data_IF_271423944468
#
_entry.id   IF_271423944468
#
_cell.length_a   1.000
_cell.length_b   1.000
_cell.length_c   1.000
_cell.angle_alpha   90.00
_cell.angle_beta   90.00
_cell.angle_gamma   90.00
#
_symmetry.space_group_name_H-M   'P 1'
#
loop_
_entity.id
_entity.type
_entity.pdbx_description
1 polymer ?
#
# COMPACT_ATOMS: atom_id res chain seq x y z
N UNK A 1 -9.75 -87.57 24.84
CA UNK A 1 -8.40 -86.81 24.71
C UNK A 1 -8.93 -85.47 24.62
N UNK A 2 -8.65 -84.53 26.02
CA UNK A 2 -7.90 -83.77 25.74
C UNK A 2 -9.15 -82.09 26.13
N UNK A 3 -9.22 -81.45 26.78
CA UNK A 3 -10.13 -80.56 26.87
C UNK A 3 -9.34 -79.18 25.98
N UNK A 4 -9.73 -77.70 25.53
CA UNK A 4 -10.64 -76.92 26.86
C UNK A 4 -11.42 -75.59 26.66
N UNK A 5 -12.29 -74.86 27.05
CA UNK A 5 -13.36 -74.46 27.08
C UNK A 5 -12.79 -72.66 26.19
N UNK A 6 -13.31 -72.01 25.51
CA UNK A 6 -13.41 -70.44 25.81
C UNK A 6 -14.94 -70.08 25.48
N UNK A 7 -15.36 -68.50 26.88
CA UNK A 7 -16.21 -68.35 27.08
C UNK A 7 -16.09 -66.72 26.34
N UNK A 8 -17.19 -65.98 25.72
CA UNK A 8 -17.12 -64.67 25.31
C UNK A 8 -18.32 -64.09 25.09
N UNK A 9 -19.17 -63.56 25.35
CA UNK A 9 -19.87 -62.31 25.05
C UNK A 9 -19.22 -61.43 24.03
N UNK A 10 -20.20 -60.98 22.76
CA UNK A 10 -19.52 -59.49 22.21
C UNK A 10 -21.18 -58.83 21.51
N UNK A 11 -21.23 -58.18 22.65
CA UNK A 11 -21.64 -56.49 22.40
C UNK A 11 -22.97 -56.64 21.28
N UNK A 12 -23.67 -56.17 21.26
CA UNK A 12 -25.26 -55.05 21.04
C UNK A 12 -24.61 -53.82 20.34
N UNK A 13 -24.60 -53.58 19.30
CA UNK A 13 -24.13 -51.94 18.79
C UNK A 13 -25.28 -51.06 18.62
N UNK A 14 -26.08 -50.70 19.40
CA UNK A 14 -26.66 -49.73 19.65
C UNK A 14 -26.13 -48.46 18.74
N UNK A 15 -27.02 -48.19 17.69
CA UNK A 15 -26.59 -47.28 16.26
C UNK A 15 -28.03 -46.01 17.06
N UNK A 16 -27.03 -45.02 17.58
CA UNK A 16 -27.69 -43.96 17.94
C UNK A 16 -27.71 -42.75 17.08
N UNK A 17 -28.97 -42.37 16.23
CA UNK A 17 -28.80 -41.42 15.03
C UNK A 17 -28.79 -40.37 16.35
N UNK A 18 -28.32 -39.58 16.66
CA UNK A 18 -27.94 -38.07 17.00
C UNK A 18 -28.51 -36.95 16.22
N UNK A 19 -29.46 -36.68 15.80
CA UNK A 19 -30.28 -35.86 14.70
C UNK A 19 -29.84 -34.19 15.61
N UNK A 20 -28.46 -33.59 15.27
CA UNK A 20 -28.26 -32.34 15.59
C UNK A 20 -28.83 -31.35 14.37
N UNK A 21 -30.37 -31.52 14.57
CA UNK A 21 -30.61 -29.71 14.04
C UNK A 21 -29.92 -28.36 14.21
N UNK A 22 -28.74 -28.53 13.72
CA UNK A 22 -28.16 -27.35 13.21
C UNK A 22 -28.68 -26.38 12.57
N UNK A 23 -30.03 -25.59 13.30
CA UNK A 23 -30.12 -24.36 12.55
C UNK A 23 -29.11 -23.24 11.46
N UNK A 24 -29.00 -24.03 10.71
CA UNK A 24 -28.13 -22.83 9.71
C UNK A 24 -28.59 -21.32 10.16
N UNK A 25 -28.60 -20.79 10.96
CA UNK A 25 -28.84 -18.97 10.74
C UNK A 25 -27.63 -18.87 9.52
N UNK A 26 -28.32 -18.83 8.34
CA UNK A 26 -28.14 -17.93 6.94
C UNK A 26 -28.21 -16.62 7.25
N UNK A 27 -26.36 -16.14 8.52
CA UNK A 27 -25.93 -15.29 8.49
C UNK A 27 -25.65 -14.42 6.82
N UNK A 28 -26.66 -13.82 6.73
CA UNK A 28 -26.41 -13.12 5.82
C UNK A 28 -25.24 -12.15 6.01
N UNK A 29 -24.56 -12.22 5.62
CA UNK A 29 -22.88 -11.44 5.84
C UNK A 29 -23.46 -10.30 4.97
N UNK A 30 -24.51 -9.28 6.20
CA UNK A 30 -24.51 -8.31 5.49
C UNK A 30 -23.13 -7.37 5.47
N UNK A 31 -23.45 -7.07 3.94
CA UNK A 31 -22.05 -6.53 3.41
C UNK A 31 -21.50 -5.45 4.31
N UNK A 32 -21.08 -5.12 5.86
CA UNK A 32 -20.63 -3.78 6.24
C UNK A 32 -20.06 -3.20 5.29
N UNK A 33 -20.79 -2.17 5.18
CA UNK A 33 -20.29 -1.43 3.79
C UNK A 33 -18.88 -0.54 4.72
N UNK A 34 -17.48 -0.70 3.98
CA UNK A 34 -16.85 -0.60 4.52
C UNK A 34 -16.57 0.71 5.79
N UNK A 35 -16.51 1.02 6.45
CA UNK A 35 -16.59 1.89 7.75
C UNK A 35 -15.77 3.46 6.90
N UNK A 36 -17.02 4.43 6.27
CA UNK A 36 -16.01 5.62 5.95
C UNK A 36 -15.22 6.04 6.66
N UNK A 37 -13.85 5.88 6.70
CA UNK A 37 -13.05 6.58 7.41
C UNK A 37 -12.77 7.98 7.69
N UNK A 38 -13.00 9.05 8.36
CA UNK A 38 -12.67 10.02 8.66
C UNK A 38 -11.89 10.62 7.67
N UNK A 39 -11.13 11.68 7.03
CA UNK A 39 -10.68 12.09 6.11
C UNK A 39 -9.63 12.99 6.77
N UNK A 40 -8.49 13.67 6.91
CA UNK A 40 -7.74 14.68 6.75
C UNK A 40 -7.33 14.78 5.55
N UNK A 41 -6.94 15.92 5.00
CA UNK A 41 -6.53 16.31 3.70
C UNK A 41 -5.05 17.16 4.16
N UNK A 42 -3.71 17.30 3.16
CA UNK A 42 -2.87 17.89 3.53
C UNK A 42 -1.91 17.83 2.07
N UNK A 43 -0.97 19.24 2.33
CA UNK A 43 -0.28 19.16 1.13
C UNK A 43 0.97 17.24 0.80
N UNK A 44 1.00 17.41 -0.41
CA UNK A 44 1.99 16.14 -0.94
C UNK A 44 3.36 17.17 -1.41
N UNK A 45 4.36 16.47 -0.47
CA UNK A 45 5.42 16.87 -0.85
C UNK A 45 6.62 15.25 -1.11
N UNK A 46 7.17 16.13 -1.59
CA UNK A 46 8.20 14.28 -2.05
C UNK A 46 9.89 14.76 -2.03
N UNK A 47 10.13 13.45 -1.44
CA UNK A 47 12.03 13.53 -1.30
C UNK A 47 12.59 12.73 -2.36
N UNK A 48 13.29 12.59 -3.55
CA UNK A 48 13.63 11.93 -4.34
C UNK A 48 14.71 11.29 -4.09
N UNK A 49 15.18 10.35 -3.47
CA UNK A 49 16.47 9.97 -3.64
C UNK A 49 16.70 8.59 -4.61
N UNK A 50 15.96 8.44 -5.64
CA UNK A 50 16.34 7.67 -6.96
C UNK A 50 17.56 8.35 -7.81
N UNK A 51 17.97 8.15 -8.74
CA UNK A 51 18.91 8.47 -9.28
C UNK A 51 18.14 9.38 -11.11
N UNK A 52 16.60 8.75 -10.97
CA UNK A 52 15.59 9.49 -12.26
C UNK A 52 14.66 10.51 -12.09
N UNK A 53 14.74 11.39 -12.64
CA UNK A 53 13.33 11.83 -12.53
C UNK A 53 12.21 11.73 -12.53
N UNK A 54 11.26 12.29 -11.54
CA UNK A 54 10.08 11.52 -11.77
C UNK A 54 9.35 12.60 -12.25
N UNK A 55 8.55 12.65 -13.26
CA UNK A 55 8.18 13.66 -13.83
C UNK A 55 6.48 14.16 -13.14
N UNK A 56 5.55 13.09 -12.28
CA UNK A 56 4.48 12.92 -11.74
C UNK A 56 3.98 12.23 -10.89
N UNK A 57 3.59 12.36 -10.00
CA UNK A 57 2.81 10.52 -9.51
C UNK A 57 1.47 10.69 -8.91
N UNK A 58 0.58 9.40 -8.53
CA UNK A 58 -0.26 9.61 -8.21
C UNK A 58 -0.51 8.71 -6.97
N UNK A 59 -1.32 8.88 -5.80
CA UNK A 59 -1.69 8.02 -5.02
C UNK A 59 -3.32 7.62 -4.59
N UNK A 60 -3.33 6.59 -4.65
CA UNK A 60 -4.82 5.78 -5.01
C UNK A 60 -5.14 5.45 -3.70
N UNK A 61 -6.30 4.82 -2.72
CA UNK A 61 -6.82 4.16 -1.65
C UNK A 61 -7.68 3.20 -2.35
N UNK A 62 -8.28 2.47 -1.24
CA UNK A 62 -9.11 1.00 -1.85
C UNK A 62 -10.31 2.15 -2.83
N UNK A 63 -11.18 2.14 -4.29
CA UNK A 63 -12.13 2.21 -4.78
C UNK A 63 -13.26 2.49 -3.81
N UNK A 64 -13.89 3.90 -3.79
CA UNK A 64 -15.11 4.44 -3.61
C UNK A 64 -14.03 5.19 -1.57
N UNK A 65 -13.34 4.80 -1.24
CA UNK A 65 -12.40 5.55 0.02
C UNK A 65 -12.50 7.05 -0.01
N UNK A 66 -11.87 7.59 -1.08
CA UNK A 66 -11.75 9.07 -1.43
C UNK A 66 -10.52 9.16 -0.96
N UNK A 67 -9.64 8.45 -0.73
CA UNK A 67 -8.18 8.21 -0.26
C UNK A 67 -7.40 8.66 -1.65
N UNK A 68 -6.63 9.66 -1.67
CA UNK A 68 -5.78 9.66 -2.54
C UNK A 68 -5.00 11.36 -2.84
N UNK A 69 -4.45 11.06 -4.22
CA UNK A 69 -3.56 12.52 -4.50
C UNK A 69 -2.81 12.38 -5.09
N UNK A 70 -1.84 13.46 -5.50
CA UNK A 70 -0.26 13.25 -6.01
C UNK A 70 0.26 14.21 -5.52
N UNK A 71 1.54 14.33 -6.35
CA UNK A 71 2.76 15.28 -6.12
C UNK A 71 3.27 15.97 -7.79
N UNK A 72 4.36 16.84 -7.29
CA UNK A 72 4.42 17.84 -8.81
C UNK A 72 5.56 16.86 -9.47
N UNK A 73 6.20 17.16 -9.88
CA UNK A 73 7.98 16.55 -10.66
C UNK A 73 8.47 16.68 -9.64
N UNK A 74 10.03 15.97 -9.58
CA UNK A 74 10.85 15.85 -8.77
C UNK A 74 12.21 15.02 -9.58
N UNK A 75 13.19 16.55 -9.52
CA UNK A 75 14.86 15.88 -9.83
C UNK A 75 15.47 14.73 -9.39
N UNK A 76 16.00 14.36 -9.84
CA UNK A 76 16.66 12.86 -9.68
C UNK A 76 17.50 13.75 -8.00
N UNK A 77 18.08 12.47 -7.25
CA UNK A 77 18.79 12.47 -6.35
C UNK A 77 20.17 13.64 -6.60
N UNK A 78 20.99 14.53 -5.55
CA UNK A 78 21.93 15.14 -6.01
C UNK A 78 23.22 14.62 -5.50
N UNK A 79 24.07 15.21 -5.85
CA UNK A 79 25.56 14.36 -5.36
C UNK A 79 25.59 14.50 -3.93
N UNK A 80 26.26 13.13 -3.72
CA UNK A 80 26.47 13.14 -2.18
C UNK A 80 25.23 12.09 -1.72
N UNK A 81 23.99 11.95 -2.33
CA UNK A 81 23.23 10.97 -1.70
C UNK A 81 22.34 11.94 -1.18
N UNK A 82 22.10 13.49 -1.43
CA UNK A 82 20.75 13.77 -0.64
C UNK A 82 19.70 13.93 -1.67
N UNK A 83 18.66 13.83 -1.04
CA UNK A 83 17.33 14.03 -1.75
C UNK A 83 17.28 14.99 -2.75
N UNK A 84 16.46 15.17 -3.68
CA UNK A 84 15.57 16.18 -3.88
C UNK A 84 14.22 16.32 -3.89
N UNK A 85 14.02 17.42 -3.12
CA UNK A 85 12.46 17.80 -3.18
C UNK A 85 12.42 18.44 -1.59
N UNK A 86 11.53 18.65 -1.23
CA UNK A 86 11.02 18.66 0.08
C UNK A 86 10.55 19.57 0.69
N UNK A 87 10.90 20.77 -0.26
CA UNK A 87 10.31 22.31 0.22
C UNK A 87 9.16 22.86 -0.86
N UNK A 88 9.06 21.73 -1.86
CA UNK A 88 7.55 22.36 -2.92
C UNK A 88 6.51 21.36 -2.40
N UNK A 89 5.31 22.03 -2.47
CA UNK A 89 3.93 20.85 -2.14
C UNK A 89 3.24 21.41 -3.30
N UNK A 90 2.60 19.91 -3.05
CA UNK A 90 0.99 20.09 -3.94
C UNK A 90 -0.01 19.84 -3.50
N UNK A 91 -0.98 20.68 -3.43
CA UNK A 91 -2.48 20.53 -2.63
C UNK A 91 -2.78 19.27 -3.70
N UNK A 92 -4.31 18.48 -3.13
CA UNK A 92 -4.23 17.76 -1.81
C UNK A 92 -3.69 16.41 -1.51
N UNK A 93 -3.18 15.67 -0.76
CA UNK A 93 -3.83 14.10 -0.78
C UNK A 93 -4.86 14.34 0.60
N UNK A 94 -5.88 13.45 0.46
CA UNK A 94 -6.88 12.67 1.26
C UNK A 94 -6.07 11.44 1.83
N UNK A 95 -6.46 11.35 3.36
CA UNK A 95 -5.70 10.46 3.64
C UNK A 95 -6.50 9.94 5.41
N UNK A 96 -6.62 9.02 6.11
CA UNK A 96 -7.49 8.58 6.72
C UNK A 96 -6.97 9.65 8.44
N UNK A 97 -7.58 10.04 9.02
CA UNK A 97 -7.40 10.86 9.99
C UNK A 97 -6.79 10.05 11.34
N UNK A 98 -7.08 9.23 11.11
CA UNK A 98 -6.90 7.98 12.23
C UNK A 98 -6.19 6.54 11.02
N UNK A 99 -4.93 6.73 11.72
CA UNK A 99 -4.03 5.61 11.09
C UNK A 99 -4.77 3.83 11.48
N UNK A 100 -4.79 3.70 9.89
CA UNK A 100 -5.34 2.18 9.65
C UNK A 100 -4.35 1.08 9.28
N UNK A 101 -4.06 0.26 10.01
CA UNK A 101 -3.35 -0.88 9.69
C UNK A 101 -3.04 -1.34 8.39
N UNK A 102 -4.65 -1.80 8.00
CA UNK A 102 -4.93 -2.53 6.86
C UNK A 102 -5.05 -2.04 5.46
N UNK A 103 -4.61 -0.42 5.81
CA UNK A 103 -4.72 0.18 4.50
C UNK A 103 -3.52 -0.07 3.39
N UNK A 104 -4.49 -0.35 2.37
CA UNK A 104 -3.34 -0.89 1.00
C UNK A 104 -3.43 0.49 0.02
N UNK A 105 -2.57 1.22 -0.13
CA UNK A 105 -2.01 1.99 -1.44
C UNK A 105 -1.80 1.54 -2.62
N UNK A 106 -1.96 2.09 -4.16
CA UNK A 106 -1.40 2.33 -4.76
C UNK A 106 -0.89 3.36 -5.29
N UNK A 107 0.48 3.63 -5.31
CA UNK A 107 1.28 4.59 -5.89
C UNK A 107 2.07 4.03 -7.54
N UNK A 108 1.87 5.12 -8.39
CA UNK A 108 1.94 5.28 -9.72
C UNK A 108 2.77 6.29 -9.68
N UNK A 109 4.07 6.60 -10.73
CA UNK A 109 4.49 7.06 -10.98
C UNK A 109 5.50 7.69 -12.18
N UNK A 110 5.45 8.44 -12.88
CA UNK A 110 5.76 8.61 -14.32
C UNK A 110 7.53 9.09 -13.88
N UNK A 111 8.44 8.24 -14.67
CA UNK A 111 9.70 8.20 -14.66
C UNK A 111 10.52 8.37 -15.95
N UNK A 112 11.03 9.23 -15.67
CA UNK A 112 12.43 9.38 -17.30
C UNK A 112 13.71 8.56 -16.91
N UNK A 113 14.01 7.69 -16.96
CA UNK A 113 15.18 6.94 -17.44
C UNK A 113 16.32 7.09 -18.46
N UNK A 114 16.89 6.98 -18.88
CA UNK A 114 18.64 6.88 -19.73
C UNK A 114 18.02 6.21 -20.92
N UNK A 115 16.76 5.11 -20.66
CA UNK A 115 16.27 4.20 -21.87
C UNK A 115 14.73 4.21 -21.81
N UNK A 116 14.42 4.19 -22.86
CA UNK A 116 13.44 4.86 -23.28
C UNK A 116 12.33 3.23 -23.23
N UNK A 117 13.18 2.42 -22.87
CA UNK A 117 12.35 0.84 -22.63
C UNK A 117 12.26 0.77 -21.25
N UNK A 118 12.74 1.26 -20.16
CA UNK A 118 12.68 1.69 -18.70
C UNK A 118 11.75 2.83 -18.20
N UNK A 119 11.72 3.71 -19.03
CA UNK A 119 11.23 4.46 -18.84
C UNK A 119 9.32 4.88 -18.86
N UNK A 120 8.84 5.53 -18.41
CA UNK A 120 7.21 5.20 -18.48
C UNK A 120 6.62 5.40 -16.78
N UNK A 121 5.65 5.13 -17.02
CA UNK A 121 4.83 4.65 -15.63
C UNK A 121 5.13 3.08 -15.15
N UNK A 122 5.37 3.35 -13.21
CA UNK A 122 5.73 2.69 -12.50
C UNK A 122 4.61 2.23 -11.53
N UNK A 123 4.36 1.58 -10.94
CA UNK A 123 3.13 1.16 -9.96
C UNK A 123 3.91 0.41 -8.85
N UNK A 124 3.98 0.64 -7.88
CA UNK A 124 3.33 0.00 -6.93
C UNK A 124 2.61 -0.28 -5.68
N UNK A 125 2.01 -1.62 -5.98
CA UNK A 125 0.45 -2.05 -4.89
C UNK A 125 1.40 -2.70 -3.34
N UNK A 126 -0.03 -2.57 -2.74
CA UNK A 126 -0.28 -2.92 -1.62
C UNK A 126 0.48 -2.18 -0.61
N UNK A 127 1.07 -0.84 -1.16
CA UNK A 127 1.91 0.04 -0.54
C UNK A 127 1.29 0.00 1.30
N UNK A 128 1.75 0.35 2.30
CA UNK A 128 1.51 0.62 3.72
C UNK A 128 1.99 2.24 3.86
N UNK A 129 1.41 2.41 5.02
CA UNK A 129 1.89 3.80 5.67
C UNK A 129 1.60 3.07 7.04
N UNK A 130 3.29 4.66 7.35
CA UNK A 130 3.60 3.49 8.98
C UNK A 130 2.17 4.09 9.84
N UNK A 131 2.40 3.96 11.11
CA UNK A 131 1.56 3.95 12.28
C UNK A 131 1.94 5.50 12.67
N UNK A 132 0.94 6.60 12.42
CA UNK A 132 1.43 8.08 12.73
C UNK A 132 -0.41 8.76 13.93
N UNK A 133 0.23 9.69 14.49
CA UNK A 133 -0.47 10.37 15.65
C UNK A 133 -1.49 10.88 15.01
N UNK A 134 -2.55 10.71 15.40
CA UNK A 134 -4.14 11.23 14.57
C UNK A 134 -3.60 13.27 15.16
N UNK A 135 -4.05 13.48 14.36
CA UNK A 135 -3.86 15.21 14.69
C UNK A 135 -3.01 16.03 14.52
N UNK A 136 -1.51 14.93 14.75
CA UNK A 136 -0.16 15.66 14.86
C UNK A 136 0.17 15.34 13.24
N UNK A 137 -0.67 15.82 11.90
CA UNK A 137 0.20 15.55 11.28
C UNK A 137 0.45 16.54 10.35
N UNK A 138 1.32 16.41 9.17
CA UNK A 138 1.71 17.13 8.36
C UNK A 138 1.67 17.37 6.65
N UNK A 139 0.45 16.53 6.61
CA UNK A 139 0.41 16.41 4.51
C UNK A 139 1.16 14.94 4.59
N UNK A 140 1.67 14.44 3.25
CA UNK A 140 2.13 13.33 2.48
C UNK A 140 3.19 13.42 2.26
N UNK A 141 4.07 12.88 2.40
CA UNK A 141 5.49 12.39 1.63
C UNK A 141 5.20 11.42 0.88
N UNK A 142 5.47 11.26 -0.42
CA UNK A 142 6.30 10.28 -1.35
C UNK A 142 7.42 10.23 -1.03
N UNK A 143 8.27 9.01 -0.65
CA UNK A 143 10.08 8.98 -0.53
C UNK A 143 9.75 8.04 -2.27
N UNK A 144 10.95 8.56 -2.82
CA UNK A 144 11.01 7.34 -4.18
C UNK A 144 12.89 7.15 -3.92
N UNK A 145 12.61 5.76 -4.45
CA UNK A 145 14.25 5.00 -3.19
C UNK A 145 14.74 4.77 -4.88
N UNK A 146 16.00 4.37 -4.61
CA UNK A 146 17.02 3.42 -5.73
C UNK A 146 16.26 2.33 -6.23
N UNK A 147 16.57 1.47 -7.07
CA UNK A 147 15.81 0.72 -7.47
C UNK A 147 14.00 0.31 -7.61
N UNK A 148 13.23 1.97 -8.25
CA UNK A 148 12.71 1.41 -8.49
C UNK A 148 11.70 1.58 -7.31
N UNK A 149 11.40 1.73 -5.59
CA UNK A 149 11.50 1.75 -4.37
C UNK A 149 10.18 3.00 -4.40
N UNK A 150 9.21 3.07 -3.28
CA UNK A 150 8.87 3.89 -3.02
C UNK A 150 8.35 3.48 -1.24
N UNK A 151 8.26 4.75 -0.70
CA UNK A 151 7.37 4.58 0.77
C UNK A 151 6.77 6.06 0.61
N UNK A 152 5.15 5.49 1.51
CA UNK A 152 4.21 6.99 1.72
C UNK A 152 4.57 7.16 3.48
N UNK A 153 4.83 8.14 3.93
CA UNK A 153 4.84 8.98 5.30
C UNK A 153 3.65 9.99 4.95
N UNK A 154 2.64 9.81 6.34
CA UNK A 154 2.06 11.00 7.14
C UNK A 154 3.02 12.06 7.90
N UNK A 155 3.25 12.74 7.23
CA UNK A 155 4.44 13.69 8.69
C UNK A 155 3.57 14.01 9.88
N UNK A 156 4.71 13.51 10.68
CA UNK A 156 4.25 13.39 11.68
C UNK A 156 5.26 13.81 12.70
N UNK A 157 5.43 13.49 14.31
CA UNK A 157 6.48 13.98 15.01
C UNK A 157 7.36 13.08 14.82
N UNK A 158 6.68 11.67 14.96
CA UNK A 158 7.65 10.51 14.79
C UNK A 158 7.88 10.29 13.86
N UNK A 159 7.88 10.81 12.56
CA UNK A 159 8.18 10.29 11.21
C UNK A 159 10.18 10.72 10.95
N UNK A 160 10.40 9.12 11.60
CA UNK A 160 12.01 9.30 11.01
C UNK A 160 12.49 10.17 10.27
N UNK A 161 12.18 9.19 9.22
CA UNK A 161 12.60 9.35 7.35
C UNK A 161 12.39 11.40 6.95
N UNK A 162 11.39 11.86 7.94
CA UNK A 162 11.06 13.31 8.04
C UNK A 162 12.24 14.63 8.34
N UNK A 163 13.04 13.51 9.73
CA UNK A 163 13.81 14.39 10.39
C UNK A 163 14.98 15.06 9.70
N UNK A 164 15.39 16.36 10.12
CA UNK A 164 16.73 16.77 9.59
C UNK A 164 18.05 15.78 9.70
N UNK A 165 18.59 15.80 8.39
CA UNK A 165 19.51 14.90 8.37
C UNK A 165 19.43 13.58 8.13
N UNK A 166 18.06 13.44 7.99
CA UNK A 166 17.47 11.85 7.82
C UNK A 166 18.61 11.01 6.44
N UNK A 167 18.41 9.82 6.10
CA UNK A 167 19.29 9.01 4.89
C UNK A 167 17.80 8.85 4.44
N UNK A 168 17.65 8.02 3.22
CA UNK A 168 16.79 7.26 2.64
C UNK A 168 16.40 6.05 3.44
N UNK A 169 15.25 5.86 3.96
CA UNK A 169 14.82 4.69 4.06
C UNK A 169 15.46 3.17 4.02
N UNK A 170 16.11 2.40 4.56
CA UNK A 170 16.85 1.03 4.27
C UNK A 170 15.80 0.25 3.74
N UNK A 171 16.68 -0.74 2.78
CA UNK A 171 15.76 -1.34 1.74
C UNK A 171 15.00 -3.01 2.92
N UNK A 172 15.53 -2.86 3.89
CA UNK A 172 14.85 -3.61 5.27
C UNK A 172 13.66 -3.28 5.57
N UNK A 173 13.07 -1.32 5.51
CA UNK A 173 11.83 -1.13 5.71
C UNK A 173 10.88 -1.67 5.70
N UNK A 174 9.66 -2.20 6.24
CA UNK A 174 8.54 -2.87 5.88
C UNK A 174 7.92 -2.03 5.18
N UNK A 175 7.55 -0.38 5.31
CA UNK A 175 7.02 0.54 4.81
C UNK A 175 7.13 0.79 3.47
N UNK A 176 8.59 0.04 2.96
CA UNK A 176 9.33 0.66 1.39
C UNK A 176 8.89 -0.48 0.76
N UNK A 177 7.94 -0.37 -0.24
CA UNK A 177 7.08 -1.04 -1.34
C UNK A 177 7.92 -1.05 -2.45
N UNK A 178 8.07 -1.93 -3.54
CA UNK A 178 8.53 -2.23 -4.75
C UNK A 178 7.81 -1.77 -5.74
N UNK A 179 8.34 -1.16 -6.60
CA UNK A 179 7.39 -0.29 -7.70
C UNK A 179 8.22 -1.87 -8.95
N UNK A 180 7.01 -2.30 -9.85
CA UNK A 180 7.23 -2.38 -11.50
C UNK A 180 6.58 -1.62 -12.77
N UNK A 181 7.80 -2.03 -13.81
CA UNK A 181 6.36 -0.85 -15.05
C UNK A 181 4.67 -1.54 -14.82
N UNK A 182 4.73 -0.19 -15.22
CA UNK A 182 3.04 -0.31 -15.01
C UNK A 182 2.22 -0.73 -16.30
N UNK A 183 2.38 -1.59 -17.05
CA UNK A 183 1.41 -1.95 -18.77
C UNK A 183 0.43 -1.27 -18.66
N UNK A 184 -0.60 -0.96 -17.61
CA UNK A 184 -2.10 -0.67 -17.71
C UNK A 184 -1.56 0.79 -17.98
N UNK A 185 -1.12 1.97 -17.25
CA UNK A 185 -0.79 3.41 -18.01
C UNK A 185 0.16 3.85 -18.94
N UNK A 186 1.22 2.55 -19.32
CA UNK A 186 2.12 2.52 -20.71
C UNK A 186 1.00 2.70 -21.74
N UNK A 187 0.23 2.19 -21.43
CA UNK A 187 -0.81 1.53 -22.57
C UNK A 187 -1.94 2.89 -22.89
N UNK A 188 -2.32 3.31 -21.41
CA UNK A 188 -3.26 4.21 -21.34
C UNK A 188 -2.46 5.54 -21.48
N UNK A 189 -2.18 6.33 -20.87
CA UNK A 189 -1.29 7.09 -20.76
C UNK A 189 0.13 7.25 -21.04
N UNK A 190 0.69 6.91 -22.52
CA UNK A 190 2.25 6.90 -22.51
C UNK A 190 3.05 8.15 -22.67
N UNK A 191 4.22 8.19 -22.12
CA UNK A 191 4.45 9.72 -21.36
C UNK A 191 3.32 10.70 -20.72
N UNK A 192 2.88 9.94 -20.17
CA UNK A 192 1.79 11.00 -19.62
C UNK A 192 0.86 11.42 -20.09
N UNK A 193 0.07 11.21 -21.29
CA UNK A 193 -0.67 12.18 -22.51
C UNK A 193 -1.64 10.82 -22.33
N UNK A 194 -2.82 11.01 -22.39
CA UNK A 194 -3.91 9.77 -22.73
C UNK A 194 -4.09 9.57 -24.32
N UNK A 195 -3.79 8.23 -24.26
CA UNK A 195 -3.63 8.43 -25.58
C UNK A 195 -5.21 8.54 -26.94
N UNK A 196 -4.69 8.44 -27.86
CA UNK A 196 -5.94 9.27 -28.35
C UNK A 196 -6.51 10.32 -28.81
N UNK A 197 -5.82 11.14 -27.91
CA UNK A 197 -5.93 13.04 -27.54
C UNK A 197 -4.63 13.65 -28.21
N UNK A 198 -4.07 13.08 -29.49
CA UNK A 198 -2.75 13.55 -29.91
C UNK A 198 -3.09 13.74 -30.97
#
# INVERSE_FOLDING_TARGET
>A
MTANRLSGLLVVLLVFVAGCAGLREDESSEFQTPKRVELSSGGTRTLNYSQWYIHTFTISGPKGARIGGGGPNVMPMREGGRPSGGGAETCCTNYPREWQPDLRLTVRWLVDKKNEKTSGWYKAENVRIEPYLTDQTAGVWAIFLPGDRVKIVVGNPSASDLAPNAGPPPASDPYVAQGAPDEEWNYEYPKGVMRGIQ
#
